data_IF_889930728124
#
_entry.id   IF_889930728124
#
_cell.length_a   1.000
_cell.length_b   1.000
_cell.length_c   1.000
_cell.angle_alpha   90.00
_cell.angle_beta   90.00
_cell.angle_gamma   90.00
#
_symmetry.space_group_name_H-M   'P 1'
#
loop_
_entity.id
_entity.type
_entity.pdbx_description
1 polymer ?
#
# COMPACT_ATOMS: atom_id res chain seq x y z
N UNK A 1 -7.35 -21.13 7.46
CA UNK A 1 -7.82 -20.17 8.27
C UNK A 1 -7.34 -20.00 9.57
N UNK A 2 -7.13 -21.04 10.43
CA UNK A 2 -6.31 -21.41 11.79
C UNK A 2 -4.78 -20.39 11.91
N UNK A 3 -4.31 -19.71 10.79
CA UNK A 3 -3.08 -18.59 10.67
C UNK A 3 -3.91 -17.70 10.56
N UNK A 4 -5.00 -17.14 10.78
CA UNK A 4 -5.69 -15.72 10.26
C UNK A 4 -6.73 -15.14 11.41
N UNK A 5 -6.26 -14.47 12.13
CA UNK A 5 -7.69 -14.33 13.36
C UNK A 5 -8.84 -13.50 12.92
N UNK A 6 -9.46 -14.23 11.83
CA UNK A 6 -10.58 -13.84 11.39
C UNK A 6 -11.01 -14.92 10.63
N UNK A 7 -12.74 -14.68 10.85
CA UNK A 7 -13.71 -15.97 9.95
C UNK A 7 -13.02 -16.48 8.51
N UNK A 8 -13.38 -17.74 8.26
CA UNK A 8 -13.44 -18.06 6.45
C UNK A 8 -14.50 -17.35 5.80
N UNK A 9 -15.01 -17.03 5.77
CA UNK A 9 -15.77 -15.77 5.58
C UNK A 9 -15.24 -14.68 5.08
N UNK A 10 -14.48 -13.96 6.22
CA UNK A 10 -13.57 -13.00 5.55
C UNK A 10 -12.03 -12.95 4.89
N UNK A 11 -11.97 -14.43 5.16
CA UNK A 11 -10.36 -14.77 4.10
C UNK A 11 -11.04 -15.21 3.08
N UNK A 12 -12.12 -15.51 2.36
CA UNK A 12 -13.05 -15.61 1.17
C UNK A 12 -13.18 -14.40 0.55
N UNK A 13 -13.45 -13.10 1.29
CA UNK A 13 -13.90 -11.69 0.76
C UNK A 13 -12.26 -11.39 0.17
N UNK A 14 -11.54 -11.63 1.22
CA UNK A 14 -10.24 -10.87 0.43
C UNK A 14 -9.21 -11.61 -0.58
N UNK A 15 -9.40 -13.01 -0.33
CA UNK A 15 -8.75 -13.75 -1.88
C UNK A 15 -9.68 -13.24 -3.18
N UNK A 16 -11.19 -12.97 -3.09
CA UNK A 16 -11.71 -12.87 -3.78
C UNK A 16 -11.06 -11.25 -4.31
N UNK A 17 -11.04 -10.06 -3.55
CA UNK A 17 -10.36 -8.76 -3.98
C UNK A 17 -9.03 -9.50 -4.56
N UNK A 18 -7.89 -10.17 -4.01
CA UNK A 18 -6.73 -9.85 -4.64
C UNK A 18 -6.95 -10.96 -6.05
N UNK A 19 -7.36 -12.06 -5.90
CA UNK A 19 -8.09 -12.42 -7.56
C UNK A 19 -8.13 -11.62 -8.55
N UNK A 20 -9.61 -10.52 -8.20
CA UNK A 20 -9.82 -9.20 -8.73
C UNK A 20 -8.81 -8.38 -9.18
N UNK A 21 -7.81 -8.26 -8.45
CA UNK A 21 -6.67 -7.32 -8.90
C UNK A 21 -5.60 -8.34 -9.31
N UNK A 22 -5.88 -9.30 -9.78
CA UNK A 22 -4.98 -10.11 -10.38
C UNK A 22 -3.64 -10.80 -9.80
N UNK A 23 -3.59 -10.36 -8.46
CA UNK A 23 -2.62 -10.78 -7.39
C UNK A 23 -2.32 -12.01 -7.07
N UNK A 24 -3.61 -12.93 -7.25
CA UNK A 24 -3.56 -14.32 -6.82
C UNK A 24 -4.38 -15.16 -7.96
N UNK A 25 -4.28 -16.03 -8.04
CA UNK A 25 -4.99 -16.99 -8.90
C UNK A 25 -5.40 -18.40 -7.80
N UNK A 26 -6.87 -18.86 -8.70
CA UNK A 26 -7.39 -19.63 -8.02
C UNK A 26 -7.85 -20.77 -9.09
N UNK A 27 -7.67 -22.35 -8.96
CA UNK A 27 -7.37 -23.01 -9.58
C UNK A 27 -7.83 -24.70 -8.14
N UNK A 28 -9.01 -24.97 -9.13
CA UNK A 28 -9.73 -26.08 -8.17
C UNK A 28 -9.05 -27.47 -8.53
N UNK A 29 -8.87 -27.97 -7.75
CA UNK A 29 -8.10 -29.23 -7.55
C UNK A 29 -9.55 -30.56 -6.79
N UNK A 30 -10.18 -30.94 -7.34
CA UNK A 30 -11.03 -31.81 -7.03
C UNK A 30 -11.69 -30.77 -6.34
N UNK A 31 -12.50 -31.49 -5.27
CA UNK A 31 -13.22 -30.79 -3.73
C UNK A 31 -12.28 -29.45 -3.20
N UNK A 32 -10.95 -29.05 -3.11
CA UNK A 32 -10.17 -27.82 -3.09
C UNK A 32 -9.77 -26.91 -3.81
N UNK A 33 -10.07 -26.09 -3.20
CA UNK A 33 -9.75 -24.67 -3.80
C UNK A 33 -8.30 -24.47 -3.48
N UNK A 34 -7.40 -24.28 -4.44
CA UNK A 34 -6.06 -23.84 -3.93
C UNK A 34 -5.52 -22.34 -4.68
N UNK A 35 -5.27 -21.57 -3.90
CA UNK A 35 -5.00 -20.13 -4.41
C UNK A 35 -3.56 -19.74 -4.21
N UNK A 36 -3.32 -19.61 -5.48
CA UNK A 36 -1.82 -19.64 -5.91
C UNK A 36 -1.44 -17.58 -5.89
N UNK A 37 -0.75 -17.01 -5.44
CA UNK A 37 -0.26 -15.77 -5.21
C UNK A 37 0.62 -15.57 -6.94
N UNK A 38 0.16 -14.21 -7.84
CA UNK A 38 1.16 -14.58 -8.85
C UNK A 38 2.33 -13.52 -8.51
N UNK A 39 3.36 -14.03 -8.22
CA UNK A 39 4.29 -12.87 -8.29
C UNK A 39 4.98 -12.20 -9.58
N UNK A 40 4.64 -12.05 -10.26
CA UNK A 40 4.99 -11.13 -11.51
C UNK A 40 3.82 -9.63 -10.79
N UNK A 41 2.50 -10.16 -10.91
CA UNK A 41 1.77 -8.85 -10.46
C UNK A 41 1.86 -8.32 -9.24
N UNK A 42 2.40 -9.03 -8.22
CA UNK A 42 3.01 -8.38 -6.84
C UNK A 42 4.14 -7.70 -7.39
N UNK A 43 5.23 -7.83 -7.95
CA UNK A 43 6.42 -6.81 -8.33
C UNK A 43 5.87 -5.60 -9.29
N UNK A 44 4.60 -5.60 -9.65
CA UNK A 44 4.13 -4.61 -10.48
C UNK A 44 3.86 -3.75 -9.37
N UNK A 45 2.94 -4.39 -8.83
CA UNK A 45 2.10 -3.94 -8.11
C UNK A 45 2.72 -2.60 -6.39
N UNK A 46 4.26 -3.60 -6.53
CA UNK A 46 5.10 -2.73 -5.56
C UNK A 46 5.83 -1.87 -5.97
N UNK A 47 5.93 -1.76 -7.30
CA UNK A 47 6.77 -1.20 -8.16
C UNK A 47 6.25 0.18 -8.54
N UNK A 48 4.36 0.24 -8.38
CA UNK A 48 3.57 1.42 -8.53
C UNK A 48 3.26 1.70 -7.08
N UNK A 49 3.62 1.29 -5.71
CA UNK A 49 3.33 1.57 -4.43
C UNK A 49 4.98 2.61 -4.44
N UNK A 50 5.91 2.22 -4.78
CA UNK A 50 7.51 3.01 -4.64
C UNK A 50 7.53 3.93 -5.25
N UNK A 51 6.71 4.16 -6.58
CA UNK A 51 6.41 5.66 -7.02
C UNK A 51 5.50 6.13 -6.42
N UNK A 52 4.33 5.99 -5.96
CA UNK A 52 3.51 7.06 -4.66
C UNK A 52 4.48 7.32 -3.83
N UNK A 53 5.30 6.71 -3.05
CA UNK A 53 6.03 6.46 -2.04
C UNK A 53 6.92 7.76 -2.43
N UNK A 54 7.60 7.63 -3.11
CA UNK A 54 9.09 8.91 -3.83
C UNK A 54 7.87 10.17 -4.13
N UNK A 55 6.68 9.87 -4.87
CA UNK A 55 6.35 10.92 -4.83
C UNK A 55 5.87 11.64 -3.34
N UNK A 56 5.11 10.94 -2.25
CA UNK A 56 4.78 11.35 -1.09
C UNK A 56 6.12 12.38 -0.41
N UNK A 57 7.36 11.45 -0.24
CA UNK A 57 8.28 11.95 0.50
C UNK A 57 8.27 12.93 -0.60
N UNK A 58 8.77 13.59 -1.23
CA UNK A 58 9.19 14.81 -1.97
C UNK A 58 8.27 15.64 -1.52
N UNK A 59 6.96 15.32 -1.44
CA UNK A 59 6.12 16.70 -1.09
C UNK A 59 6.10 16.74 0.52
N UNK A 60 6.43 15.77 1.25
CA UNK A 60 6.54 15.96 2.92
C UNK A 60 7.78 16.66 3.14
N UNK A 61 9.00 16.85 2.13
CA UNK A 61 10.22 17.60 2.36
C UNK A 61 10.21 19.10 1.66
N UNK A 62 9.49 18.98 0.42
CA UNK A 62 8.59 20.10 0.25
C UNK A 62 8.12 21.28 1.21
N UNK A 63 7.08 20.73 1.68
CA UNK A 63 6.42 21.35 2.89
C UNK A 63 7.42 21.20 4.42
N UNK A 64 8.25 20.26 4.52
CA UNK A 64 9.39 20.75 5.70
C UNK A 64 10.25 21.60 5.36
N UNK A 65 10.84 21.82 3.81
CA UNK A 65 11.42 22.89 3.80
C UNK A 65 10.86 24.34 3.50
N UNK A 66 9.40 24.89 3.27
CA UNK A 66 8.89 25.77 3.78
C UNK A 66 8.46 26.07 5.17
N UNK A 67 8.34 25.21 5.79
CA UNK A 67 7.66 25.68 7.28
C UNK A 67 9.54 25.61 8.28
N UNK A 68 10.48 25.27 7.49
CA UNK A 68 11.95 25.37 8.03
C UNK A 68 12.71 27.46 7.46
N UNK A 69 12.38 27.23 6.32
CA UNK A 69 12.22 28.34 5.45
C UNK A 69 11.48 29.59 5.99
N UNK A 70 10.52 29.19 6.33
CA UNK A 70 9.93 30.33 7.17
C UNK A 70 10.83 31.06 8.12
N UNK A 71 11.50 32.25 8.18
CA UNK A 71 12.23 32.78 9.35
C UNK A 71 11.21 33.53 9.88
N UNK A 72 11.41 33.55 11.15
CA UNK A 72 11.36 34.14 12.63
C UNK A 72 10.20 35.91 11.61
N UNK A 73 10.03 35.59 10.79
CA UNK A 73 8.79 37.18 10.14
C UNK A 73 8.31 37.59 11.74
N UNK A 74 8.52 37.33 12.49
CA UNK A 74 7.90 37.59 14.47
C UNK A 74 9.21 38.12 15.05
N UNK A 75 10.07 38.59 14.57
CA UNK A 75 11.28 39.30 15.30
C UNK A 75 12.18 40.29 14.68
N UNK A 76 11.15 41.05 13.81
CA UNK A 76 10.94 42.01 13.16
C UNK A 76 10.01 42.87 12.40
N UNK A 77 9.05 42.99 14.30
CA UNK A 77 8.44 44.11 14.61
C UNK A 77 8.55 44.51 15.70
N UNK A 78 9.43 45.92 15.37
CA UNK A 78 9.71 46.68 16.52
C UNK A 78 10.00 46.25 17.93
N UNK A 79 11.26 46.12 18.31
CA UNK A 79 12.52 46.91 18.92
C UNK A 79 12.21 48.63 18.35
#
# INVERSE_FOLDING_TARGET
AQHYPMSFAAVQKHVAILERAGLVTKERTGRRKIVRTEPETLRIARGLLDQYEALWRGRVDRMAALVTDSPTRSKEIDR
#
